data_IF_386813890549
#
_entry.id   IF_386813890549
#
_cell.length_a   1.000
_cell.length_b   1.000
_cell.length_c   1.000
_cell.angle_alpha   90.00
_cell.angle_beta   90.00
_cell.angle_gamma   90.00
#
_symmetry.space_group_name_H-M   'P 1'
#
loop_
_entity.id
_entity.type
_entity.pdbx_description
1 polymer ?
#
# COMPACT_ATOMS: atom_id res chain seq x y z
N UNK A 1 -5.19 -9.61 8.02
CA UNK A 1 -3.97 -9.87 6.74
C UNK A 1 -3.41 -8.18 7.02
N UNK A 2 -2.52 -7.62 6.42
CA UNK A 2 -1.96 -6.38 6.11
C UNK A 2 -1.77 -6.21 4.85
N UNK A 3 -2.18 -5.37 4.33
CA UNK A 3 -2.28 -5.56 2.88
C UNK A 3 -1.28 -4.16 2.15
N UNK A 4 -0.09 -4.23 1.82
CA UNK A 4 0.80 -3.02 1.50
C UNK A 4 0.64 -2.62 0.21
N UNK A 5 0.67 -1.18 -0.41
CA UNK A 5 0.63 -0.61 -1.13
C UNK A 5 1.68 0.59 -1.58
N UNK A 6 2.49 0.65 -2.11
CA UNK A 6 3.43 2.10 -2.26
C UNK A 6 3.93 2.45 -3.85
N UNK A 7 3.62 3.63 -4.63
CA UNK A 7 3.81 4.06 -5.64
C UNK A 7 5.65 3.56 -5.83
N UNK A 8 6.48 4.08 -7.33
CA UNK A 8 7.57 3.92 -7.07
C UNK A 8 8.50 5.09 -6.47
N UNK A 9 8.00 6.18 -6.12
CA UNK A 9 8.71 7.12 -5.25
C UNK A 9 8.91 6.90 -3.68
N UNK A 10 7.40 6.14 -3.30
CA UNK A 10 7.86 5.61 -1.88
C UNK A 10 7.95 3.86 -1.58
N UNK A 11 8.93 3.56 -2.78
CA UNK A 11 9.38 1.93 -2.27
C UNK A 11 10.31 2.18 -0.85
N UNK A 12 11.03 3.08 -0.76
CA UNK A 12 12.17 2.95 0.03
C UNK A 12 11.46 2.90 1.68
N UNK A 13 10.13 3.73 1.54
CA UNK A 13 9.50 3.99 3.07
C UNK A 13 8.25 2.40 3.30
N UNK A 14 8.11 1.94 2.18
CA UNK A 14 7.46 0.75 2.73
C UNK A 14 8.22 -0.31 3.00
N UNK A 15 9.48 -0.33 2.32
CA UNK A 15 10.73 -1.23 3.00
C UNK A 15 10.85 -1.43 4.43
N UNK A 16 10.80 -0.06 5.04
CA UNK A 16 10.61 0.05 6.71
C UNK A 16 9.78 -0.41 7.02
N UNK A 17 8.41 -0.15 6.39
CA UNK A 17 7.21 -0.93 7.16
C UNK A 17 7.28 -2.12 7.44
N UNK A 18 7.50 -2.75 5.99
CA UNK A 18 7.88 -4.62 5.88
C UNK A 18 8.81 -5.10 6.78
N UNK A 19 10.40 -4.72 7.08
CA UNK A 19 10.92 -4.58 7.98
C UNK A 19 10.13 -4.49 9.54
N UNK A 20 9.47 -4.01 9.96
CA UNK A 20 8.84 -3.78 10.92
C UNK A 20 8.31 -4.66 11.33
N UNK A 21 7.03 -4.76 10.11
CA UNK A 21 6.35 -6.44 10.34
C UNK A 21 6.74 -7.60 10.26
N UNK A 22 7.68 -7.88 9.32
CA UNK A 22 8.63 -9.16 9.93
C UNK A 22 8.76 -9.04 11.01
N UNK A 23 9.72 -8.30 11.61
CA UNK A 23 10.19 -8.08 12.79
C UNK A 23 9.38 -8.15 14.07
N UNK A 24 7.97 -8.42 13.82
CA UNK A 24 6.68 -8.62 14.80
C UNK A 24 6.19 -9.70 14.10
N UNK A 25 6.72 -10.68 13.43
CA UNK A 25 5.77 -11.76 13.22
C UNK A 25 4.33 -11.46 12.70
N UNK A 26 3.88 -9.98 11.80
CA UNK A 26 3.07 -9.35 10.94
C UNK A 26 2.72 -10.20 9.89
N UNK A 27 1.58 -11.25 9.09
CA UNK A 27 1.53 -11.26 7.90
C UNK A 27 1.11 -9.90 7.09
N UNK A 28 1.49 -9.90 6.09
CA UNK A 28 1.40 -9.09 5.19
C UNK A 28 1.74 -9.56 3.58
N UNK A 29 0.90 -8.77 2.95
CA UNK A 29 0.89 -8.92 1.28
C UNK A 29 1.19 -7.41 0.68
N UNK A 30 2.37 -7.24 0.02
CA UNK A 30 2.69 -6.23 -1.11
C UNK A 30 1.67 -6.47 -2.58
N UNK A 31 0.99 -5.34 -2.61
CA UNK A 31 0.34 -5.05 -4.03
C UNK A 31 1.21 -4.02 -4.93
N UNK A 32 1.83 -3.15 -4.52
CA UNK A 32 2.59 -2.05 -5.13
C UNK A 32 3.66 -2.52 -5.83
N UNK A 33 4.31 -1.49 -5.75
CA UNK A 33 6.16 -1.71 -6.13
C UNK A 33 6.74 -2.63 -5.53
N UNK A 34 7.12 -3.30 -6.15
CA UNK A 34 7.51 -4.40 -5.69
C UNK A 34 9.43 -4.04 -5.89
N UNK A 35 9.98 -2.87 -6.48
CA UNK A 35 11.32 -3.25 -6.96
C UNK A 35 11.28 -1.25 -6.88
N UNK A 36 12.49 -0.40 -6.98
CA UNK A 36 12.46 0.67 -7.77
C UNK A 36 12.44 1.00 -8.62
N UNK A 37 13.05 -0.09 -9.80
CA UNK A 37 13.12 0.47 -11.28
C UNK A 37 11.97 0.07 -11.69
N UNK A 38 11.10 -0.64 -11.40
CA UNK A 38 9.56 -0.20 -12.35
C UNK A 38 8.82 0.87 -12.00
N UNK A 39 8.43 1.50 -12.82
CA UNK A 39 7.56 2.48 -12.32
C UNK A 39 6.04 2.00 -12.20
N UNK A 40 5.32 2.34 -10.92
CA UNK A 40 3.78 1.81 -10.56
C UNK A 40 3.20 3.12 -9.79
N UNK A 41 2.35 3.11 -10.95
CA UNK A 41 1.80 4.35 -9.89
C UNK A 41 0.33 3.77 -9.12
N UNK A 42 0.16 4.81 -8.26
CA UNK A 42 -0.89 4.40 -6.91
C UNK A 42 -2.01 3.42 -7.59
N UNK A 43 -2.32 4.30 -8.88
CA UNK A 43 -3.93 3.88 -9.52
C UNK A 43 -4.02 2.54 -9.70
N UNK A 44 -2.59 1.51 -10.28
CA UNK A 44 -2.44 0.88 -10.79
C UNK A 44 -3.07 -0.73 -9.56
N UNK A 45 -2.68 0.01 -8.20
CA UNK A 45 -3.24 -0.88 -7.37
C UNK A 45 -3.77 -0.89 -6.40
N UNK A 46 -4.44 0.39 -5.87
CA UNK A 46 -5.18 1.00 -4.78
C UNK A 46 -6.75 0.32 -4.93
N UNK A 47 -7.58 -0.62 -6.16
CA UNK A 47 -8.59 -0.61 -6.57
C UNK A 47 -8.57 -2.15 -5.93
N UNK A 48 -7.45 -2.73 -6.04
CA UNK A 48 -6.96 -4.07 -5.31
C UNK A 48 -7.03 -3.82 -3.71
N UNK A 49 -6.13 -2.94 -3.94
CA UNK A 49 -5.71 -3.05 -2.00
C UNK A 49 -7.17 -2.65 -1.59
N UNK A 50 -8.14 -2.01 -1.77
CA UNK A 50 -9.24 -1.07 -1.39
C UNK A 50 -10.03 -2.63 -1.25
N UNK A 51 -10.57 -3.27 -2.12
CA UNK A 51 -11.00 -4.25 -2.13
C UNK A 51 -10.57 -5.38 -1.42
N UNK A 52 -9.22 -6.13 -0.78
CA UNK A 52 -8.61 -6.95 -0.53
C UNK A 52 -8.75 -6.07 1.54
N UNK A 53 -8.68 -4.86 1.57
CA UNK A 53 -9.08 -4.77 2.82
C UNK A 53 -10.83 -4.64 3.30
N UNK A 54 -11.64 -4.30 2.39
CA UNK A 54 -12.78 -4.49 2.57
C UNK A 54 -13.46 -6.13 2.38
N UNK A 55 -12.66 -7.22 2.28
CA UNK A 55 -13.04 -8.71 2.39
C UNK A 55 -13.10 -8.87 3.60
N UNK A 56 -12.73 -8.38 4.48
CA UNK A 56 -12.81 -9.37 6.11
C UNK A 56 -12.47 -7.73 6.87
N UNK A 57 -13.03 -7.71 7.99
CA UNK A 57 -12.90 -6.83 9.23
C UNK A 57 -11.72 -6.67 9.57
N UNK A 58 -11.27 -7.60 10.09
CA UNK A 58 -9.81 -7.97 10.13
C UNK A 58 -8.40 -7.58 9.37
N UNK A 59 -8.51 -6.91 7.75
CA UNK A 59 -7.97 -6.40 6.84
C UNK A 59 -7.50 -5.31 6.92
N UNK A 60 -6.36 -4.83 7.38
CA UNK A 60 -5.71 -3.67 6.98
C UNK A 60 -4.96 -3.11 6.01
N UNK A 61 -4.96 -1.93 5.29
CA UNK A 61 -4.61 -1.31 4.57
C UNK A 61 -3.28 -0.17 4.61
N UNK A 62 -2.39 -0.13 4.28
CA UNK A 62 -0.87 0.45 4.20
C UNK A 62 -0.88 1.00 3.37
N UNK A 63 -0.82 2.41 2.49
CA UNK A 63 -0.65 2.72 1.52
C UNK A 63 0.17 4.04 1.56
N UNK A 64 1.08 4.17 0.77
CA UNK A 64 2.38 4.95 0.31
C UNK A 64 2.59 5.74 -0.95
N UNK A 65 2.80 6.90 -1.06
CA UNK A 65 3.16 8.03 -2.00
C UNK A 65 4.10 8.57 -1.80
N UNK A 66 4.64 9.17 -2.76
CA UNK A 66 6.04 10.35 -2.35
C UNK A 66 5.51 11.50 -2.04
N UNK A 67 4.49 11.98 -2.18
CA UNK A 67 3.90 13.32 -1.19
C UNK A 67 3.13 12.92 -0.08
N UNK A 68 2.39 11.54 0.04
CA UNK A 68 1.18 11.37 1.15
C UNK A 68 -0.09 11.93 0.81
N UNK A 69 0.06 12.83 -0.18
CA UNK A 69 -1.02 13.17 -1.12
C UNK A 69 -1.81 13.17 -2.48
N UNK A 70 -2.30 11.94 -2.59
CA UNK A 70 -3.60 12.05 -3.91
C UNK A 70 -4.26 13.40 -4.01
N UNK A 71 -4.00 13.65 -5.19
CA UNK A 71 -4.50 14.56 -5.97
C UNK A 71 -5.74 13.39 -6.74
N UNK A 72 -6.80 13.34 -5.99
CA UNK A 72 -7.81 12.52 -6.04
C UNK A 72 -8.83 13.74 -6.90
N UNK A 73 -9.21 13.48 -7.99
CA UNK A 73 -10.39 14.27 -8.65
C UNK A 73 -11.38 14.01 -8.04
N UNK A 74 -11.76 13.14 -7.13
CA UNK A 74 -13.00 12.10 -6.64
C UNK A 74 -12.46 11.61 -5.44
N UNK A 75 -13.27 12.27 -4.38
CA UNK A 75 -12.53 11.75 -2.82
C UNK A 75 -12.57 10.13 -2.54
N UNK A 76 -11.87 9.64 -1.89
CA UNK A 76 -11.70 8.05 -1.74
C UNK A 76 -11.98 8.49 -0.20
N UNK A 77 -13.41 8.26 -0.19
CA UNK A 77 -13.54 7.60 1.18
C UNK A 77 -13.25 6.62 2.31
N UNK A 78 -12.50 6.78 2.62
CA UNK A 78 -11.51 5.81 3.53
C UNK A 78 -12.36 5.46 4.99
N UNK A 79 -12.80 4.36 5.11
CA UNK A 79 -13.61 3.69 6.36
C UNK A 79 -12.71 2.73 7.05
#
# INVERSE_FOLDING_TARGET
MIYLGADTKAHKQILFVIEWLEKNMMKYKQLGAKDEVKAVDITDFVRDLTLKVAEDFGNRGIMMCGTGLRYLKEPLCIY
#
